data_IF_136930674733
#
_entry.id   IF_136930674733
#
_cell.length_a   1.000
_cell.length_b   1.000
_cell.length_c   1.000
_cell.angle_alpha   90.00
_cell.angle_beta   90.00
_cell.angle_gamma   90.00
#
_symmetry.space_group_name_H-M   'P 1'
#
loop_
_entity.id
_entity.type
_entity.pdbx_description
1 polymer ?
#
# COMPACT_ATOMS: atom_id res chain seq x y z
N UNK A 1 0.07 -49.00 17.09
CA UNK A 1 -1.06 -47.96 17.32
C UNK A 1 -0.07 -46.98 18.23
N UNK A 2 -0.28 -45.56 17.16
CA UNK A 2 0.39 -45.44 16.40
C UNK A 2 1.53 -43.98 16.61
N UNK A 3 2.49 -43.41 15.64
CA UNK A 3 3.06 -42.72 15.27
C UNK A 3 2.20 -41.68 15.57
N UNK A 4 2.96 -40.53 16.43
CA UNK A 4 2.23 -39.20 16.15
C UNK A 4 2.82 -38.09 15.26
N UNK A 5 1.86 -37.50 14.62
CA UNK A 5 2.32 -36.64 13.32
C UNK A 5 3.69 -35.55 13.31
N UNK A 6 4.61 -35.28 12.92
CA UNK A 6 5.40 -34.39 12.47
C UNK A 6 4.28 -33.04 12.22
N UNK A 7 4.31 -32.55 13.12
CA UNK A 7 3.32 -30.84 12.95
C UNK A 7 4.60 -29.46 12.23
N UNK A 8 4.16 -29.70 11.32
CA UNK A 8 4.29 -27.93 10.06
C UNK A 8 5.24 -27.31 10.70
N UNK A 9 6.70 -27.62 9.68
CA UNK A 9 7.32 -26.79 8.91
C UNK A 9 5.82 -26.03 8.50
N UNK A 10 5.74 -25.25 8.83
CA UNK A 10 4.84 -23.79 7.97
C UNK A 10 5.36 -23.25 6.69
N UNK A 11 4.61 -23.23 5.81
CA UNK A 11 5.06 -22.68 4.33
C UNK A 11 5.12 -21.44 4.29
N UNK A 12 6.79 -21.14 3.54
CA UNK A 12 7.18 -19.99 3.39
C UNK A 12 6.18 -19.06 2.87
N UNK A 13 5.39 -17.95 3.58
CA UNK A 13 4.71 -17.06 2.79
C UNK A 13 4.61 -16.61 1.02
N UNK A 14 4.43 -17.27 0.26
CA UNK A 14 4.56 -16.92 -1.20
C UNK A 14 5.50 -16.18 -1.57
N UNK A 15 6.11 -16.55 -2.53
CA UNK A 15 7.40 -16.16 -3.17
C UNK A 15 6.38 -15.14 -4.41
N UNK A 16 7.52 -13.88 -4.20
CA UNK A 16 6.97 -12.92 -5.53
C UNK A 16 8.32 -13.27 -6.54
N UNK A 17 7.89 -13.20 -7.72
CA UNK A 17 8.77 -13.16 -9.02
C UNK A 17 8.59 -12.07 -9.63
N UNK A 18 9.99 -11.01 -9.76
CA UNK A 18 10.28 -10.10 -10.15
C UNK A 18 11.88 -9.91 -10.64
N UNK A 19 11.86 -9.83 -12.10
CA UNK A 19 13.36 -9.67 -12.11
C UNK A 19 14.26 -11.09 -11.72
N UNK A 20 13.81 -12.04 -11.47
CA UNK A 20 14.33 -13.36 -11.30
C UNK A 20 15.42 -13.69 -9.73
N UNK A 21 15.02 -12.21 -8.69
CA UNK A 21 15.89 -12.40 -7.42
C UNK A 21 14.33 -12.47 -6.65
N UNK A 22 14.51 -13.18 -5.45
CA UNK A 22 13.60 -13.74 -4.58
C UNK A 22 13.85 -12.66 -3.23
N UNK A 23 13.01 -11.70 -2.53
CA UNK A 23 13.17 -10.71 -1.56
C UNK A 23 11.98 -11.11 -0.54
N UNK A 24 12.68 -11.63 0.44
CA UNK A 24 11.95 -12.60 1.42
C UNK A 24 12.18 -10.89 2.51
N UNK A 25 11.10 -10.44 3.34
CA UNK A 25 11.16 -9.41 4.40
C UNK A 25 11.80 -10.48 5.63
N UNK A 26 12.74 -10.35 5.94
CA UNK A 26 13.99 -11.04 6.92
C UNK A 26 13.30 -10.72 8.33
N UNK A 27 13.12 -9.25 8.63
CA UNK A 27 12.73 -8.86 9.85
C UNK A 27 11.82 -9.27 10.61
N UNK A 28 12.56 -11.13 11.75
CA UNK A 28 11.55 -11.34 12.84
C UNK A 28 10.37 -11.06 13.36
N UNK A 29 9.34 -11.63 12.55
CA UNK A 29 7.94 -11.61 13.27
C UNK A 29 7.80 -12.51 14.49
N UNK A 30 8.25 -11.61 15.50
CA UNK A 30 8.15 -12.15 17.19
C UNK A 30 7.04 -10.96 17.72
N UNK A 31 7.10 -9.70 17.45
CA UNK A 31 6.19 -8.57 18.07
C UNK A 31 5.69 -7.81 17.17
N UNK A 32 5.41 -7.98 15.77
CA UNK A 32 4.70 -7.53 14.40
C UNK A 32 3.71 -8.51 14.48
N UNK A 33 2.51 -7.77 14.35
CA UNK A 33 1.40 -8.62 13.38
C UNK A 33 1.95 -8.40 11.68
N UNK A 34 2.07 -9.96 11.47
CA UNK A 34 3.11 -10.00 9.93
C UNK A 34 1.48 -10.07 9.83
N UNK A 35 0.69 -9.17 9.59
CA UNK A 35 -0.34 -9.06 8.27
C UNK A 35 -0.08 -9.30 7.11
N UNK A 36 -0.92 -9.98 6.55
CA UNK A 36 -0.46 -10.50 4.68
C UNK A 36 -0.33 -8.75 4.45
N UNK A 37 0.39 -8.43 4.47
CA UNK A 37 0.66 -6.92 3.24
C UNK A 37 1.55 -7.41 2.31
N UNK A 38 1.17 -6.93 0.91
CA UNK A 38 1.39 -7.33 -0.38
C UNK A 38 1.90 -5.84 -0.68
N UNK A 39 3.03 -5.58 -1.48
CA UNK A 39 3.27 -4.47 -2.36
C UNK A 39 2.78 -4.71 -3.81
N UNK A 40 1.87 -3.65 -4.73
CA UNK A 40 1.45 -4.33 -6.13
C UNK A 40 1.27 -2.62 -6.88
N UNK A 41 1.44 -2.78 -8.27
CA UNK A 41 0.55 -2.05 -9.17
C UNK A 41 -0.59 -1.56 -8.83
N UNK A 42 -0.91 -0.54 -9.00
CA UNK A 42 -2.29 0.17 -8.77
C UNK A 42 -3.16 -0.27 -9.85
N UNK A 43 -3.90 -0.89 -9.90
CA UNK A 43 -5.16 -1.34 -10.94
C UNK A 43 -5.89 0.25 -10.68
N UNK A 44 -6.21 0.63 -11.94
CA UNK A 44 -7.41 2.34 -11.32
C UNK A 44 -8.65 2.19 -11.43
N UNK A 45 -9.25 0.31 -12.12
CA UNK A 45 -10.69 0.37 -11.76
C UNK A 45 -11.05 -0.21 -10.55
N UNK A 46 -9.73 -0.97 -9.61
CA UNK A 46 -9.67 -1.02 -8.28
C UNK A 46 -9.80 -0.34 -7.30
N UNK A 47 -8.40 0.24 -7.24
CA UNK A 47 -7.87 0.91 -5.95
C UNK A 47 -7.81 2.35 -6.38
N UNK A 48 -8.32 3.23 -7.63
CA UNK A 48 -8.87 4.61 -7.20
C UNK A 48 -9.14 5.18 -6.59
N UNK A 49 -10.36 4.89 -6.01
CA UNK A 49 -11.26 5.14 -4.87
C UNK A 49 -10.73 5.12 -3.66
N UNK A 50 -10.22 4.24 -3.49
CA UNK A 50 -9.52 4.08 -2.42
C UNK A 50 -8.12 4.90 -2.07
N UNK A 51 -7.11 4.75 -3.02
CA UNK A 51 -6.20 5.63 -2.71
C UNK A 51 -6.48 7.48 -2.99
N UNK A 52 -7.33 7.85 -3.78
CA UNK A 52 -7.96 9.00 -3.51
C UNK A 52 -8.61 9.35 -2.49
N UNK A 53 -9.13 8.78 -1.82
CA UNK A 53 -9.83 9.02 -0.48
C UNK A 53 -8.59 8.94 0.76
N UNK A 54 -7.95 8.03 0.40
CA UNK A 54 -6.06 7.66 1.52
C UNK A 54 -5.80 9.00 1.22
N UNK A 55 -5.26 9.75 -0.10
CA UNK A 55 -4.91 10.85 -0.35
C UNK A 55 -5.51 11.96 0.95
N UNK A 56 -6.56 12.28 -0.02
CA UNK A 56 -7.46 13.23 0.78
C UNK A 56 -7.62 13.51 2.50
N UNK A 57 -7.47 12.16 3.31
CA UNK A 57 -7.59 11.95 4.11
C UNK A 57 -6.88 12.36 5.18
N UNK A 58 -5.25 11.68 4.26
CA UNK A 58 -4.02 12.31 5.34
C UNK A 58 -3.52 13.70 4.68
N UNK A 59 -3.96 14.56 3.89
CA UNK A 59 -3.82 15.75 3.48
C UNK A 59 -4.43 16.30 4.33
N UNK A 60 -5.84 16.35 4.65
CA UNK A 60 -6.64 16.91 5.51
C UNK A 60 -6.18 17.00 6.94
N UNK A 61 -5.86 15.81 7.60
CA UNK A 61 -4.82 15.34 8.69
C UNK A 61 -3.37 16.20 9.04
N UNK A 62 -2.80 15.90 8.08
CA UNK A 62 -1.26 15.98 8.53
C UNK A 62 -0.87 17.27 7.46
N UNK A 63 -1.40 18.11 6.87
CA UNK A 63 -1.32 19.46 6.32
C UNK A 63 -2.39 20.54 6.38
N UNK A 64 -2.37 20.31 8.12
CA UNK A 64 -3.63 21.24 8.44
C UNK A 64 -3.39 22.57 8.65
N UNK A 65 -1.67 23.00 8.16
CA UNK A 65 -1.75 24.44 7.86
C UNK A 65 -2.50 25.20 6.71
N UNK A 66 -2.94 24.32 5.77
CA UNK A 66 -3.79 24.48 4.57
C UNK A 66 -5.10 24.12 4.89
N UNK A 67 -6.40 25.05 4.51
CA UNK A 67 -7.43 24.57 5.18
C UNK A 67 -8.25 23.54 4.39
N UNK A 68 -9.10 22.27 5.01
CA UNK A 68 -9.60 21.43 4.82
C UNK A 68 -10.52 21.14 3.34
N UNK A 69 -10.96 22.54 3.58
CA UNK A 69 -11.31 23.26 1.88
C UNK A 69 -10.64 22.65 0.31
N UNK A 70 -9.21 23.26 0.76
CA UNK A 70 -8.31 22.91 -0.34
C UNK A 70 -8.31 21.99 -0.74
N UNK A 71 -8.01 21.04 0.41
CA UNK A 71 -7.78 19.53 0.07
C UNK A 71 -8.82 18.69 -0.66
N UNK A 72 -9.88 19.01 -0.09
CA UNK A 72 -11.03 18.26 -0.89
C UNK A 72 -11.51 19.06 -2.05
N UNK A 73 -11.42 19.99 -2.34
CA UNK A 73 -11.61 20.90 -3.39
C UNK A 73 -10.30 19.81 -4.50
N UNK A 74 -8.98 19.52 -4.16
CA UNK A 74 -8.03 19.32 -4.85
C UNK A 74 -8.69 17.85 -5.06
N UNK A 75 -9.18 17.12 -4.57
CA UNK A 75 -9.23 15.80 -4.81
C UNK A 75 -9.72 15.10 -6.01
N UNK A 76 -10.66 15.69 -6.84
CA UNK A 76 -10.70 15.15 -8.16
C UNK A 76 -9.62 15.72 -9.31
N UNK A 77 -9.20 16.64 -9.04
CA UNK A 77 -8.20 16.88 -9.80
C UNK A 77 -6.83 16.29 -9.43
N UNK A 78 -6.54 16.05 -8.07
CA UNK A 78 -5.65 14.50 -7.67
C UNK A 78 -6.19 12.97 -8.58
N UNK A 79 -7.28 12.60 -8.93
CA UNK A 79 -7.89 11.24 -9.57
C UNK A 79 -7.58 11.65 -10.95
N UNK A 80 -7.96 12.33 -11.61
CA UNK A 80 -8.32 13.15 -13.14
C UNK A 80 -6.63 13.22 -13.67
N UNK A 81 -5.71 14.36 -13.14
CA UNK A 81 -4.58 14.83 -13.53
C UNK A 81 -3.24 13.59 -13.24
N UNK A 82 -3.65 13.82 -11.88
CA UNK A 82 -2.12 13.54 -10.99
C UNK A 82 -2.14 12.04 -10.94
N UNK A 83 -2.91 11.53 -10.31
CA UNK A 83 -3.08 9.65 -10.47
C UNK A 83 -2.80 9.05 -11.68
N UNK A 84 -3.37 9.22 -12.67
CA UNK A 84 -3.97 8.86 -14.18
C UNK A 84 -2.78 9.25 -14.81
N UNK A 85 -1.49 9.98 -14.34
CA UNK A 85 -0.49 9.78 -15.40
C UNK A 85 0.71 9.41 -14.46
N UNK A 86 0.61 8.62 -13.15
CA UNK A 86 1.81 8.52 -12.46
C UNK A 86 1.69 6.97 -12.27
N UNK A 87 3.00 6.20 -12.32
CA UNK A 87 3.51 5.32 -12.09
C UNK A 87 2.82 5.10 -10.52
N UNK A 88 1.94 4.33 -10.08
CA UNK A 88 1.25 3.79 -8.73
C UNK A 88 1.34 2.81 -8.24
N UNK A 89 2.23 2.49 -7.33
CA UNK A 89 2.08 0.99 -6.64
C UNK A 89 1.25 0.99 -5.38
N UNK A 90 0.32 0.31 -4.53
CA UNK A 90 -0.26 0.31 -3.47
C UNK A 90 0.52 -0.86 -2.80
N UNK A 91 0.26 -0.43 -1.22
CA UNK A 91 0.30 -1.84 0.21
C UNK A 91 -0.80 -2.20 0.44
N UNK A 92 -1.18 -3.76 0.22
CA UNK A 92 -2.68 -3.09 0.63
C UNK A 92 -2.00 -4.73 1.96
N UNK A 93 -3.35 -4.55 2.72
CA UNK A 93 -2.97 -5.01 4.38
C UNK A 93 -4.62 -6.09 4.51
N UNK A 94 -4.71 -7.20 4.35
CA UNK A 94 -6.22 -8.12 4.83
C UNK A 94 -6.88 -7.69 3.39
N UNK A 95 -6.52 -6.93 2.46
CA UNK A 95 -7.40 -6.76 1.61
C UNK A 95 -7.73 -5.59 1.16
N UNK A 96 -7.46 -4.17 2.28
CA UNK A 96 -7.15 -2.85 1.99
C UNK A 96 -6.52 -2.02 1.75
N UNK A 97 -6.36 -0.70 1.07
CA UNK A 97 -5.11 -0.06 0.46
C UNK A 97 -4.97 0.65 1.77
N UNK A 98 -3.81 0.29 2.33
CA UNK A 98 -3.14 0.96 3.45
C UNK A 98 -1.56 1.96 3.25
N UNK A 99 -1.37 2.38 2.17
CA UNK A 99 -0.38 2.89 1.61
C UNK A 99 -0.10 3.26 0.08
N UNK A 100 0.12 3.84 -0.73
CA UNK A 100 0.49 4.39 -2.02
C UNK A 100 2.03 5.46 -1.93
N UNK A 101 2.50 4.84 -2.87
CA UNK A 101 3.67 5.71 -3.79
C UNK A 101 3.36 5.84 -5.13
N UNK A 102 3.48 7.15 -5.78
CA UNK A 102 3.49 7.52 -7.06
C UNK A 102 4.68 7.89 -7.43
N UNK A 103 4.73 7.59 -8.96
CA UNK A 103 6.09 8.15 -9.30
C UNK A 103 5.54 9.06 -10.74
N UNK A 104 7.03 9.97 -10.94
CA UNK A 104 6.62 10.43 -12.53
C UNK A 104 7.90 10.66 -12.70
N UNK A 105 8.08 9.63 -13.81
CA UNK A 105 9.17 9.09 -14.29
C UNK A 105 10.37 8.68 -13.43
N UNK A 106 11.24 9.50 -12.51
CA UNK A 106 12.08 8.35 -11.72
C UNK A 106 12.52 9.65 -10.57
N UNK A 107 10.94 10.07 -10.61
CA UNK A 107 10.95 10.87 -8.78
C UNK A 107 9.80 10.28 -8.31
N UNK A 108 9.88 10.36 -6.90
CA UNK A 108 8.44 10.24 -6.02
C UNK A 108 7.98 11.30 -5.88
N UNK A 109 6.53 11.44 -6.66
CA UNK A 109 5.56 12.34 -6.84
C UNK A 109 4.44 12.95 -5.37
N UNK A 110 4.13 11.50 -5.03
CA UNK A 110 3.21 10.91 -3.61
C UNK A 110 4.10 10.21 -3.11
N UNK A 111 3.98 9.69 -2.09
CA UNK A 111 3.96 8.66 -0.80
C UNK A 111 3.22 9.16 0.57
N UNK A 112 2.03 7.79 0.48
CA UNK A 112 1.43 8.62 1.44
C UNK A 112 1.00 7.27 2.85
N UNK A 113 0.67 7.16 3.47
CA UNK A 113 0.49 5.92 4.52
C UNK A 113 -1.05 6.64 4.91
N UNK A 114 -2.45 5.78 5.55
CA UNK A 114 -3.37 5.95 6.09
C UNK A 114 -2.83 5.85 7.50
N UNK A 115 -3.81 7.42 7.72
CA UNK A 115 -3.66 7.90 9.18
C UNK A 115 -3.44 7.24 10.43
N UNK A 116 -4.24 6.09 10.54
CA UNK A 116 -4.90 5.06 11.46
C UNK A 116 -3.19 4.23 11.33
N UNK A 117 -2.36 3.56 10.69
CA UNK A 117 -0.89 3.17 10.26
C UNK A 117 0.14 3.05 11.10
#
# INVERSE_FOLDING_TARGET
MPLALREGRRPPCVAFFFGGQEYVCRSTCAERRCAMSVIRAMPPERDMDAVVALWCQASIIRHDLIPAQYWREACPLTREVYLSQADTAVMVEQGDVISFVSCVEHQIAALFVAPEH
#
